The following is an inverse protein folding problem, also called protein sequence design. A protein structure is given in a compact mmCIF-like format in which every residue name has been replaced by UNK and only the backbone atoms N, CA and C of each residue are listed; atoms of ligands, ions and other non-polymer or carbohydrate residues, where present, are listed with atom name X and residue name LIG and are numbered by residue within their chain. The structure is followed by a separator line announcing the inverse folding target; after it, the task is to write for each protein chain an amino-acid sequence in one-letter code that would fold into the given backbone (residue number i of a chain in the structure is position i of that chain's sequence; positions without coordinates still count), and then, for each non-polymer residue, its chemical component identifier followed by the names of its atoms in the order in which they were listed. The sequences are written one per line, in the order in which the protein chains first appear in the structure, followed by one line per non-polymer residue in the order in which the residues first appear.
data_IF_320971092229
#
_entry.id   IF_320971092229
#
_cell.length_a   1.000
_cell.length_b   1.000
_cell.length_c   1.000
_cell.angle_alpha   90.00
_cell.angle_beta   90.00
_cell.angle_gamma   90.00
#
_symmetry.space_group_name_H-M   'P 1'
#
loop_
_entity.id
_entity.type
_entity.pdbx_description
1 polymer ?
#
# COMPACT_ATOMS: atom_id res chain seq x y z
N UNK A 1 0.87 67.49 13.55
CA UNK A 1 0.92 66.24 13.63
C UNK A 1 0.10 65.32 13.17
N UNK A 2 0.83 64.63 11.98
CA UNK A 2 0.49 64.18 10.69
C UNK A 2 0.19 62.45 10.99
N UNK A 3 -0.73 62.24 10.90
CA UNK A 3 -1.49 60.52 11.11
C UNK A 3 -1.15 59.93 9.74
N UNK A 4 -0.14 59.63 9.58
CA UNK A 4 0.21 59.19 8.11
C UNK A 4 -1.07 57.87 8.08
N UNK A 5 -1.84 57.25 7.10
CA UNK A 5 -2.46 55.58 7.82
C UNK A 5 -1.99 54.86 6.27
N UNK A 6 -0.14 55.63 5.66
CA UNK A 6 -0.06 54.36 4.27
C UNK A 6 0.75 52.96 4.55
N UNK A 7 1.36 53.34 6.44
CA UNK A 7 2.09 51.99 6.70
C UNK A 7 0.89 50.72 6.84
N UNK A 8 0.11 50.47 6.64
CA UNK A 8 -0.80 49.22 6.80
C UNK A 8 -0.44 48.40 5.30
N UNK A 9 0.80 48.44 4.41
CA UNK A 9 0.84 47.37 3.58
C UNK A 9 1.28 45.65 4.16
N UNK A 10 0.06 45.18 4.70
CA UNK A 10 -0.08 43.98 4.44
C UNK A 10 1.19 43.34 3.96
N UNK A 11 1.66 42.85 4.72
CA UNK A 11 2.34 41.51 4.90
C UNK A 11 1.27 40.40 5.25
N UNK A 12 0.54 40.24 4.16
CA UNK A 12 -0.55 38.67 4.05
C UNK A 12 0.19 38.30 4.23
N UNK A 13 1.24 37.53 5.32
CA UNK A 13 1.52 36.38 5.71
C UNK A 13 0.78 35.13 5.13
N UNK A 14 1.16 34.88 3.74
CA UNK A 14 0.78 33.80 2.95
C UNK A 14 0.39 32.36 4.17
N UNK A 15 -0.19 31.86 5.08
CA UNK A 15 -0.44 31.21 5.72
C UNK A 15 0.51 30.18 5.45
N UNK A 16 1.51 29.60 6.41
CA UNK A 16 2.79 28.47 5.82
C UNK A 16 1.86 27.30 5.77
N UNK A 17 1.99 27.19 4.50
CA UNK A 17 1.70 25.48 3.87
C UNK A 17 2.37 24.72 4.33
N UNK A 18 2.07 24.08 5.50
CA UNK A 18 1.82 23.32 6.59
C UNK A 18 2.16 21.87 5.69
N UNK A 19 2.34 22.07 4.86
CA UNK A 19 3.05 20.72 3.68
C UNK A 19 4.07 19.90 4.77
N UNK A 20 4.37 18.58 5.19
CA UNK A 20 4.78 17.40 5.97
C UNK A 20 6.30 18.16 5.52
N UNK A 21 6.96 19.05 6.75
CA UNK A 21 8.45 19.46 6.35
C UNK A 21 8.92 18.30 5.58
N UNK A 22 10.01 18.24 5.13
CA UNK A 22 11.64 17.93 4.21
C UNK A 22 11.76 16.96 5.41
N UNK A 23 11.99 17.04 6.56
CA UNK A 23 12.57 16.38 7.17
C UNK A 23 11.46 15.08 7.63
N UNK A 24 10.27 15.30 7.93
CA UNK A 24 9.26 14.50 8.04
C UNK A 24 9.12 13.68 6.95
N UNK A 25 9.30 13.87 5.56
CA UNK A 25 9.56 13.22 4.36
C UNK A 25 10.52 11.98 4.47
N UNK A 26 11.83 12.62 4.72
CA UNK A 26 13.35 12.41 4.61
C UNK A 26 13.36 11.00 5.78
N UNK A 27 12.40 11.45 6.95
CA UNK A 27 12.18 10.32 8.26
C UNK A 27 11.40 9.21 7.90
N UNK A 28 10.48 9.77 7.07
CA UNK A 28 9.77 8.25 6.96
C UNK A 28 10.17 7.67 5.69
N UNK A 29 10.87 8.17 4.63
CA UNK A 29 11.48 6.97 3.74
C UNK A 29 12.76 6.40 4.52
N UNK A 30 13.83 6.96 4.95
CA UNK A 30 14.97 6.40 5.80
C UNK A 30 13.93 5.05 7.09
N UNK A 31 13.04 5.74 7.04
CA UNK A 31 12.20 4.35 8.39
C UNK A 31 11.62 3.11 7.47
N UNK A 32 11.08 3.88 6.14
CA UNK A 32 10.28 2.83 5.59
C UNK A 32 11.81 1.24 4.62
N UNK A 33 12.70 2.37 4.28
CA UNK A 33 13.61 1.44 3.61
C UNK A 33 14.45 0.66 4.41
N UNK A 34 14.17 1.18 5.90
CA UNK A 34 14.67 -0.30 7.31
C UNK A 34 13.66 -1.09 7.57
N UNK A 35 12.99 -0.76 7.67
CA UNK A 35 11.92 -1.40 8.69
C UNK A 35 10.68 -2.57 7.41
N UNK A 36 10.51 -1.89 6.24
CA UNK A 36 9.95 -2.68 5.01
C UNK A 36 10.47 -4.48 4.93
N UNK A 37 11.81 -4.39 4.68
CA UNK A 37 12.68 -5.29 4.47
C UNK A 37 12.43 -6.09 5.84
N UNK A 38 12.94 -5.34 6.89
CA UNK A 38 12.70 -6.74 7.93
C UNK A 38 11.27 -7.14 8.58
N UNK A 39 10.08 -6.46 8.27
CA UNK A 39 9.16 -6.63 8.62
C UNK A 39 8.56 -7.66 7.17
N UNK A 40 8.99 -7.63 6.27
CA UNK A 40 8.71 -8.64 4.88
C UNK A 40 9.55 -9.79 5.37
N UNK A 41 10.94 -9.81 6.09
CA UNK A 41 11.69 -10.83 6.31
C UNK A 41 10.95 -11.57 7.48
N UNK A 42 10.58 -11.31 8.64
CA UNK A 42 9.80 -12.01 9.85
C UNK A 42 8.13 -11.92 9.17
N UNK A 43 7.69 -11.59 8.24
CA UNK A 43 6.39 -12.17 8.49
C UNK A 43 6.76 -13.29 7.27
N UNK A 44 8.01 -13.52 6.52
CA UNK A 44 7.92 -14.57 5.49
C UNK A 44 8.48 -15.66 6.48
N UNK A 45 9.50 -15.18 7.85
CA UNK A 45 10.14 -16.62 8.58
C UNK A 45 8.51 -16.61 9.40
N UNK A 46 7.75 -15.99 9.78
CA UNK A 46 6.24 -16.67 10.53
C UNK A 46 5.96 -17.72 9.82
N UNK A 47 5.52 -17.01 7.94
CA UNK A 47 4.80 -17.71 7.37
C UNK A 47 5.54 -18.89 7.52
N UNK A 48 6.93 -19.58 7.27
CA UNK A 48 7.24 -20.62 6.84
C UNK A 48 7.31 -21.58 8.08
N UNK A 49 6.96 -21.29 9.38
CA UNK A 49 6.33 -21.84 10.77
C UNK A 49 4.70 -22.57 10.30
N UNK A 50 4.18 -21.33 9.97
CA UNK A 50 2.75 -21.69 9.88
C UNK A 50 2.55 -22.61 8.84
N UNK A 51 3.34 -22.47 7.46
CA UNK A 51 2.98 -23.52 6.46
C UNK A 51 3.25 -24.70 7.21
N UNK A 52 4.76 -25.01 7.76
CA UNK A 52 5.27 -26.16 8.08
C UNK A 52 3.96 -26.73 9.12
N UNK A 53 3.12 -26.11 10.41
CA UNK A 53 2.38 -26.34 11.02
C UNK A 53 1.18 -27.33 10.05
N UNK A 54 0.65 -25.88 9.30
CA UNK A 54 -0.50 -26.54 8.31
C UNK A 54 -0.59 -27.83 7.71
N UNK A 55 0.98 -28.45 6.93
CA UNK A 55 1.28 -29.10 5.93
C UNK A 55 1.46 -30.55 7.18
N UNK A 56 1.89 -30.50 8.32
CA UNK A 56 2.55 -30.99 9.22
C UNK A 56 1.53 -31.93 9.66
N UNK A 57 -0.05 -31.34 10.44
CA UNK A 57 -0.50 -31.58 11.15
C UNK A 57 -2.23 -32.18 9.85
N UNK A 58 -2.28 -31.89 9.06
CA UNK A 58 -3.02 -32.40 8.10
C UNK A 58 -4.12 -32.13 7.81
N UNK A 59 -4.19 -30.77 8.21
CA UNK A 59 -5.36 -29.93 8.38
C UNK A 59 -6.46 -30.79 9.20
N UNK A 60 -6.13 -30.93 10.90
CA UNK A 60 -6.82 -31.43 11.59
C UNK A 60 -7.77 -30.13 12.40
N UNK A 61 -8.73 -30.75 12.88
CA UNK A 61 -10.08 -29.81 13.46
C UNK A 61 -9.52 -28.51 14.35
N UNK A 62 -8.27 -28.94 14.67
CA UNK A 62 -7.63 -27.78 15.71
C UNK A 62 -6.41 -27.32 15.61
N UNK A 63 -6.43 -26.21 14.29
CA UNK A 63 -5.25 -25.31 14.07
C UNK A 63 -4.77 -24.74 15.00
N UNK A 64 -5.63 -24.11 15.96
CA UNK A 64 -5.26 -23.16 16.44
C UNK A 64 -4.67 -23.40 18.06
N UNK A 65 -4.97 -24.47 18.35
CA UNK A 65 -4.55 -24.98 20.12
C UNK A 65 -2.98 -25.46 19.55
N UNK A 66 -3.16 -25.96 17.99
CA UNK A 66 -1.66 -26.45 17.68
C UNK A 66 -0.54 -25.12 17.47
N UNK A 67 -1.18 -24.36 16.56
CA UNK A 67 -0.26 -23.22 16.58
C UNK A 67 0.23 -22.51 17.67
N UNK A 68 -0.84 -22.46 18.76
CA UNK A 68 -0.57 -21.60 20.21
C UNK A 68 0.26 -22.09 21.27
N UNK A 69 0.32 -23.55 21.02
CA UNK A 69 1.08 -24.68 22.07
C UNK A 69 2.35 -25.04 21.74
N UNK A 70 2.12 -25.20 20.39
CA UNK A 70 3.48 -25.84 19.63
C UNK A 70 4.43 -25.40 19.74
N UNK A 71 5.25 -26.27 19.00
CA UNK A 71 6.75 -25.61 19.58
C UNK A 71 7.22 -24.66 18.27
N UNK A 72 6.51 -24.37 17.26
CA UNK A 72 6.44 -23.13 16.12
C UNK A 72 5.88 -22.19 16.98
N UNK A 73 4.89 -21.62 17.32
CA UNK A 73 4.13 -20.76 18.32
C UNK A 73 5.01 -19.63 18.19
N UNK A 74 5.82 -19.78 19.11
CA UNK A 74 6.79 -18.56 19.04
C UNK A 74 7.22 -18.29 17.88
N UNK A 75 7.94 -18.74 16.84
CA UNK A 75 7.94 -18.89 15.65
C UNK A 75 6.89 -17.69 14.80
N UNK A 76 5.72 -17.86 14.64
CA UNK A 76 4.74 -17.63 14.08
C UNK A 76 4.36 -16.60 14.49
N UNK A 77 4.27 -16.21 16.41
CA UNK A 77 3.44 -15.07 16.73
C UNK A 77 4.58 -14.25 16.80
N UNK A 78 6.10 -14.49 16.93
CA UNK A 78 6.72 -13.32 16.66
C UNK A 78 7.15 -13.22 15.27
N UNK A 79 7.29 -13.88 14.27
CA UNK A 79 7.71 -13.42 12.75
C UNK A 79 6.60 -13.18 11.95
N UNK A 80 5.27 -13.54 12.47
CA UNK A 80 3.84 -13.00 11.67
C UNK A 80 3.32 -11.54 12.08
N UNK A 81 3.40 -11.71 13.50
CA UNK A 81 2.69 -11.04 14.47
C UNK A 81 3.57 -9.51 14.59
N UNK A 82 4.89 -9.78 14.56
CA UNK A 82 5.74 -8.47 14.90
C UNK A 82 5.38 -8.23 13.24
N UNK A 83 6.09 -8.99 12.16
CA UNK A 83 6.07 -8.38 11.24
C UNK A 83 4.91 -7.47 10.38
N UNK A 84 3.43 -8.15 10.72
CA UNK A 84 2.07 -7.42 10.72
C UNK A 84 2.66 -5.97 11.24
N UNK A 85 2.90 -6.11 12.95
CA UNK A 85 2.86 -4.95 13.85
C UNK A 85 3.77 -3.47 12.92
N UNK A 86 4.95 -3.97 12.85
CA UNK A 86 5.84 -3.49 11.48
C UNK A 86 5.41 -2.50 10.27
N UNK A 87 4.45 -3.66 9.86
CA UNK A 87 3.91 -3.01 8.38
C UNK A 87 3.32 -1.96 8.47
N UNK A 88 2.14 -1.87 9.72
CA UNK A 88 1.06 -1.43 10.09
C UNK A 88 1.56 0.12 10.51
N UNK A 89 3.00 -0.16 11.20
CA UNK A 89 3.70 0.97 11.51
C UNK A 89 3.98 1.66 10.61
N UNK A 90 4.30 1.36 9.54
CA UNK A 90 5.21 2.12 8.24
C UNK A 90 3.74 2.85 7.20
N UNK A 91 2.01 1.85 7.88
CA UNK A 91 1.12 2.67 7.24
C UNK A 91 0.26 3.74 8.17
N UNK A 92 1.06 3.58 8.99
CA UNK A 92 0.41 4.78 10.65
C UNK A 92 1.86 5.86 9.98
N UNK A 93 2.87 5.42 9.50
CA UNK A 93 3.87 7.19 9.27
C UNK A 93 3.38 7.99 8.31
N UNK A 94 1.86 6.97 7.42
CA UNK A 94 1.35 8.04 6.46
C UNK A 94 0.78 8.73 7.35
N UNK A 95 0.31 8.90 8.59
CA UNK A 95 0.25 10.13 8.98
C UNK A 95 0.83 11.48 9.31
N UNK A 96 1.92 10.88 8.97
CA UNK A 96 2.78 12.33 8.97
C UNK A 96 3.09 12.68 7.22
N UNK A 97 3.33 11.64 6.70
CA UNK A 97 3.95 11.55 5.36
C UNK A 97 3.38 10.41 4.69
N UNK A 98 3.22 10.54 3.40
CA UNK A 98 2.96 9.34 2.54
C UNK A 98 4.19 8.95 1.73
N UNK A 99 5.42 9.51 2.01
CA UNK A 99 6.49 9.31 0.99
C UNK A 99 6.86 8.13 1.27
N UNK A 100 7.00 7.53 2.73
CA UNK A 100 7.40 5.90 3.02
C UNK A 100 6.99 5.35 2.32
N UNK A 101 5.60 4.89 2.26
CA UNK A 101 5.08 4.26 1.59
C UNK A 101 5.15 4.17 0.09
N UNK A 102 5.46 5.44 -0.69
CA UNK A 102 5.72 5.57 -2.05
C UNK A 102 7.24 4.73 -2.13
N UNK A 103 8.23 5.16 -1.17
CA UNK A 103 9.33 4.58 -1.15
C UNK A 103 8.72 2.80 -1.00
N UNK A 104 8.41 2.38 -0.22
CA UNK A 104 8.21 1.27 0.17
C UNK A 104 7.24 0.33 -1.36
N UNK A 105 6.84 1.17 -1.76
CA UNK A 105 5.99 0.75 -3.19
C UNK A 105 7.00 0.27 -4.09
N UNK A 106 7.98 1.17 -4.91
CA UNK A 106 9.30 1.28 -5.48
C UNK A 106 9.92 0.56 -5.25
N UNK A 107 10.12 0.18 -4.08
CA UNK A 107 11.26 -0.59 -3.16
C UNK A 107 10.78 -2.38 -4.11
N UNK A 108 9.61 -2.43 -3.55
CA UNK A 108 8.47 -3.77 -4.20
C UNK A 108 8.53 -3.83 -5.76
N UNK A 109 9.29 -2.51 -6.38
CA UNK A 109 9.28 -3.00 -7.89
C UNK A 109 10.69 -3.68 -8.10
N UNK A 110 11.28 -3.60 -7.30
CA UNK A 110 12.52 -4.45 -6.91
C UNK A 110 12.42 -5.78 -6.69
N UNK A 111 11.18 -5.84 -5.84
CA UNK A 111 10.59 -7.48 -5.91
C UNK A 111 9.55 -8.25 -7.16
N UNK A 112 9.56 -7.47 -7.78
CA UNK A 112 8.96 -7.62 -9.36
C UNK A 112 10.24 -7.96 -10.20
N UNK A 113 11.08 -7.30 -10.22
CA UNK A 113 12.49 -7.60 -11.12
C UNK A 113 13.15 -8.53 -9.99
N UNK A 114 12.99 -9.19 -9.12
CA UNK A 114 13.49 -10.48 -8.89
C UNK A 114 12.73 -11.71 -9.47
N UNK A 115 11.65 -11.81 -9.10
CA UNK A 115 10.28 -12.86 -9.56
C UNK A 115 10.76 -12.52 -11.10
N UNK A 116 10.83 -11.93 -11.42
CA UNK A 116 11.16 -11.88 -13.03
C UNK A 116 12.28 -12.82 -13.30
N UNK A 117 13.68 -13.29 -12.22
CA UNK A 117 14.59 -13.79 -12.72
C UNK A 117 15.04 -14.60 -11.69
N UNK A 118 14.31 -15.89 -11.31
CA UNK A 118 14.35 -16.46 -10.20
C UNK A 118 15.86 -16.90 -10.10
N UNK A 119 16.72 -17.25 -11.22
CA UNK A 119 17.97 -17.46 -11.15
C UNK A 119 19.07 -16.20 -10.63
N UNK A 120 18.22 -15.10 -10.65
CA UNK A 120 19.09 -13.85 -9.82
C UNK A 120 18.88 -13.85 -8.41
N UNK A 121 18.16 -14.47 -8.12
CA UNK A 121 17.43 -14.49 -6.70
C UNK A 121 18.54 -15.91 -5.84
N UNK A 122 18.54 -16.59 -6.46
CA UNK A 122 19.52 -17.93 -6.55
C UNK A 122 21.33 -17.68 -6.33
N UNK A 123 21.71 -16.92 -7.50
CA UNK A 123 22.97 -16.34 -7.72
C UNK A 123 23.11 -15.46 -6.79
N UNK A 124 22.19 -14.98 -6.03
CA UNK A 124 22.39 -13.79 -5.07
C UNK A 124 22.53 -14.23 -4.10
N UNK A 125 21.42 -15.93 -3.69
CA UNK A 125 21.86 -16.08 -2.52
C UNK A 125 23.00 -17.13 -2.76
N UNK A 126 23.05 -17.65 -3.74
CA UNK A 126 24.85 -18.94 -3.63
C UNK A 126 26.44 -17.21 -3.35
N UNK A 127 26.25 -16.20 -3.91
CA UNK A 127 27.30 -15.46 -3.78
C UNK A 127 27.44 -14.54 -2.45
N UNK A 128 25.72 -14.23 -2.35
CA UNK A 128 25.85 -13.13 -1.10
C UNK A 128 24.79 -13.62 -0.38
N UNK A 129 24.70 -14.81 0.69
CA UNK A 129 23.80 -15.53 1.61
C UNK A 129 23.53 -14.42 2.80
N UNK A 130 24.63 -13.45 3.02
CA UNK A 130 24.23 -12.36 3.79
C UNK A 130 23.16 -11.46 3.90
N UNK A 131 22.73 -11.38 2.02
CA UNK A 131 22.22 -10.16 1.91
C UNK A 131 20.35 -10.74 1.48
N UNK A 132 20.41 -12.03 1.54
CA UNK A 132 19.21 -12.69 1.00
C UNK A 132 19.10 -14.40 2.09
N UNK A 133 18.66 -13.97 3.41
CA UNK A 133 18.50 -14.44 4.46
C UNK A 133 17.36 -15.63 3.49
N UNK A 134 17.78 -17.17 3.55
CA UNK A 134 16.72 -18.01 2.96
C UNK A 134 15.08 -18.09 3.55
N UNK A 135 15.33 -16.97 4.32
CA UNK A 135 13.61 -16.97 4.56
C UNK A 135 12.95 -15.81 3.85
N UNK A 136 13.56 -14.93 3.27
CA UNK A 136 13.43 -13.76 2.09
C UNK A 136 13.13 -14.65 1.42
N UNK A 137 13.69 -15.38 0.75
CA UNK A 137 14.08 -16.11 -0.62
C UNK A 137 12.26 -17.02 -0.44
N UNK A 138 11.83 -17.61 0.33
CA UNK A 138 10.73 -18.47 1.18
C UNK A 138 9.54 -17.64 0.73
N UNK A 139 9.96 -16.33 1.13
CA UNK A 139 9.03 -14.92 1.31
C UNK A 139 8.52 -14.96 -0.52
N UNK A 140 9.71 -14.94 -1.27
CA UNK A 140 9.53 -14.59 -2.61
C UNK A 140 8.87 -15.72 -3.39
N UNK A 141 8.87 -17.30 -3.33
CA UNK A 141 8.38 -17.94 -3.32
C UNK A 141 6.61 -18.23 -3.05
N UNK A 142 6.45 -17.46 -2.06
CA UNK A 142 5.04 -17.61 -1.60
C UNK A 142 4.46 -16.35 -1.84
N UNK A 143 5.36 -15.48 -3.04
CA UNK A 143 4.67 -13.98 -2.94
C UNK A 143 4.30 -12.65 -2.56
N UNK A 144 4.54 -12.97 -1.27
CA UNK A 144 4.34 -11.92 -0.52
C UNK A 144 4.83 -10.33 -0.63
N UNK A 145 6.37 -10.32 -1.04
CA UNK A 145 6.73 -9.12 -1.34
C UNK A 145 6.24 -8.55 -2.91
N UNK A 146 5.57 -9.50 -3.44
CA UNK A 146 5.14 -8.79 -4.60
C UNK A 146 3.94 -8.30 -4.86
N UNK A 147 3.22 -8.81 -3.61
CA UNK A 147 1.89 -8.09 -3.41
C UNK A 147 2.17 -6.68 -2.48
N UNK A 148 2.61 -7.18 -1.41
CA UNK A 148 2.76 -6.00 -0.62
C UNK A 148 3.16 -4.60 -0.77
N UNK A 149 4.44 -5.02 -1.50
CA UNK A 149 4.97 -3.27 -1.66
C UNK A 149 4.31 -2.74 -3.01
N UNK A 150 3.62 -2.98 -3.87
CA UNK A 150 2.53 -2.31 -5.17
C UNK A 150 1.70 -1.87 -4.16
N UNK A 151 1.20 -2.89 -3.47
CA UNK A 151 -0.31 -2.25 -2.50
C UNK A 151 0.17 -1.09 -1.91
N UNK A 152 1.50 -1.16 -0.68
CA UNK A 152 1.77 -0.22 0.14
C UNK A 152 2.20 1.42 -1.09
N UNK A 153 2.67 0.94 -2.12
CA UNK A 153 2.87 2.34 -2.93
C UNK A 153 1.73 2.42 -3.24
N UNK A 154 0.50 1.69 -3.88
CA UNK A 154 -0.44 2.21 -4.41
C UNK A 154 -1.38 3.20 -3.32
N UNK A 155 -1.72 2.67 -2.24
CA UNK A 155 -1.72 3.32 -0.65
C UNK A 155 -1.17 4.89 -0.26
N UNK A 156 0.27 4.74 -0.86
CA UNK A 156 1.15 5.69 -0.20
C UNK A 156 0.39 6.94 -1.42
N UNK A 157 -0.13 6.52 -2.61
CA UNK A 157 -0.53 7.17 -3.39
C UNK A 157 -1.73 7.73 -2.99
N UNK A 158 -2.37 6.94 -2.57
CA UNK A 158 -4.02 7.54 -2.06
C UNK A 158 -4.04 8.59 -1.20
N UNK A 159 -3.32 8.18 0.03
CA UNK A 159 -3.43 8.94 0.87
C UNK A 159 -2.64 10.55 0.34
N UNK A 160 -1.72 10.92 -0.28
CA UNK A 160 -1.31 11.87 -1.06
C UNK A 160 -2.40 12.36 -2.01
N UNK A 161 -3.37 11.73 -2.84
CA UNK A 161 -4.48 11.97 -3.25
C UNK A 161 -5.22 12.63 -2.45
N UNK A 162 -5.57 12.29 -1.21
CA UNK A 162 -6.28 12.51 0.13
C UNK A 162 -6.24 13.73 0.39
N UNK A 163 -4.94 13.75 0.94
CA UNK A 163 -4.57 15.36 1.30
C UNK A 163 -4.68 16.33 0.56
N UNK A 164 -4.90 16.14 -0.93
CA UNK A 164 -5.01 17.08 -2.19
C UNK A 164 -6.75 17.30 -1.73
N UNK A 165 -7.54 15.95 -2.13
CA UNK A 165 -8.91 16.47 -2.38
C UNK A 165 -9.87 15.41 -1.37
N UNK A 166 -10.39 16.43 -0.11
CA UNK A 166 -10.39 15.69 0.83
C UNK A 166 -12.21 15.26 1.20
N UNK A 167 -13.01 15.71 0.05
CA UNK A 167 -13.76 15.27 -0.62
C UNK A 167 -13.81 14.30 -1.73
N UNK A 168 -14.62 13.09 -1.77
CA UNK A 168 -14.73 12.07 -2.65
C UNK A 168 -16.13 12.61 -3.04
N UNK A 169 -16.80 12.61 -4.42
CA UNK A 169 -17.88 12.30 -4.84
C UNK A 169 -18.40 10.92 -4.58
N UNK A 170 -19.74 10.95 -4.27
CA UNK A 170 -20.26 9.60 -4.10
C UNK A 170 -20.46 9.02 -4.94
N UNK A 171 -20.46 9.17 -6.43
CA UNK A 171 -20.57 8.13 -7.72
C UNK A 171 -19.24 7.67 -7.42
N UNK A 172 -17.91 8.44 -7.61
CA UNK A 172 -16.39 7.78 -7.47
C UNK A 172 -16.35 6.77 -6.47
N UNK A 173 -17.11 7.28 -4.96
CA UNK A 173 -17.13 5.88 -4.28
C UNK A 173 -18.07 4.79 -4.28
N UNK A 174 -19.08 4.89 -4.90
CA UNK A 174 -19.80 3.54 -5.44
C UNK A 174 -19.02 2.92 -6.60
N UNK A 175 -18.41 3.38 -7.83
CA UNK A 175 -17.23 3.12 -8.56
C UNK A 175 -16.07 2.13 -8.21
N UNK A 176 -15.37 3.15 -6.85
CA UNK A 176 -14.56 2.34 -6.62
C UNK A 176 -14.87 0.77 -5.89
N UNK A 177 -16.36 0.73 -5.44
CA UNK A 177 -16.67 -0.38 -4.33
C UNK A 177 -16.57 -1.57 -5.79
N UNK A 178 -17.01 -1.33 -6.64
CA UNK A 178 -16.76 -2.71 -7.65
C UNK A 178 -15.42 -2.72 -8.30
N UNK A 179 -15.07 -1.50 -8.46
CA UNK A 179 -13.32 -1.54 -9.69
C UNK A 179 -12.37 -1.46 -8.54
N UNK A 180 -12.53 -1.69 -7.21
CA UNK A 180 -11.47 -2.16 -6.39
C UNK A 180 -11.24 -3.58 -6.27
N UNK A 181 -12.29 -4.35 -6.19
CA UNK A 181 -12.23 -5.85 -5.73
C UNK A 181 -12.34 -6.02 -7.13
N UNK A 182 -12.36 -6.04 -8.25
CA UNK A 182 -12.56 -6.42 -9.78
C UNK A 182 -11.23 -6.14 -10.29
N UNK A 183 -10.34 -4.81 -9.81
CA UNK A 183 -9.04 -4.52 -10.56
C UNK A 183 -8.02 -5.42 -9.38
N UNK A 184 -8.26 -5.49 -8.17
CA UNK A 184 -7.39 -6.38 -7.21
C UNK A 184 -7.37 -8.06 -7.67
N UNK A 185 -8.61 -8.63 -8.33
CA UNK A 185 -8.12 -9.79 -8.28
C UNK A 185 -8.01 -9.84 -9.87
N UNK A 186 -8.00 -9.09 -10.99
CA UNK A 186 -7.33 -9.08 -12.28
C UNK A 186 -5.55 -9.16 -11.95
N UNK A 187 -5.26 -8.06 -11.02
CA UNK A 187 -3.92 -7.94 -10.72
C UNK A 187 -3.47 -9.07 -10.41
N UNK A 188 -4.15 -9.83 -9.12
CA UNK A 188 -3.37 -10.96 -7.78
C UNK A 188 -3.11 -12.28 -9.41
N UNK A 189 -4.18 -12.15 -10.51
CA UNK A 189 -4.58 -13.32 -11.15
C UNK A 189 -3.42 -13.43 -12.01
N UNK A 190 -3.08 -11.68 -12.37
CA UNK A 190 -2.00 -12.08 -13.49
C UNK A 190 -0.56 -11.87 -12.79
N UNK A 191 0.00 -11.11 -11.76
CA UNK A 191 0.94 -11.34 -10.98
C UNK A 191 1.01 -12.81 -10.60
N UNK A 192 0.20 -13.89 -9.62
CA UNK A 192 0.07 -14.82 -8.97
C UNK A 192 0.37 -16.33 -10.46
N UNK A 193 -0.42 -16.19 -11.54
CA UNK A 193 -0.39 -16.78 -12.69
C UNK A 193 0.99 -16.60 -13.24
N UNK A 194 1.33 -15.47 -13.78
CA UNK A 194 2.56 -15.17 -14.33
C UNK A 194 4.24 -15.60 -13.25
N UNK A 195 3.96 -15.30 -11.86
CA UNK A 195 4.45 -16.02 -10.65
C UNK A 195 4.88 -18.09 -10.96
N UNK A 196 3.32 -18.22 -10.96
CA UNK A 196 3.38 -19.29 -11.11
C UNK A 196 3.85 -20.07 -12.49
N UNK A 197 3.72 -19.62 -13.40
CA UNK A 197 4.78 -20.14 -14.81
C UNK A 197 6.02 -19.80 -14.83
N UNK A 198 6.84 -19.09 -13.76
CA UNK A 198 7.83 -18.43 -14.04
C UNK A 198 8.61 -19.99 -12.97
N UNK A 199 8.35 -20.32 -11.65
CA UNK A 199 8.70 -20.77 -11.30
C UNK A 199 8.25 -22.36 -11.16
N UNK A 200 7.10 -22.74 -11.75
CA UNK A 200 6.72 -24.31 -12.64
C UNK A 200 8.16 -24.16 -13.99
N UNK A 201 7.94 -23.44 -14.48
CA UNK A 201 9.21 -23.98 -15.18
C UNK A 201 10.72 -23.75 -15.25
N UNK A 202 11.05 -22.98 -14.43
CA UNK A 202 12.59 -23.03 -13.72
C UNK A 202 12.25 -24.38 -12.72
N UNK A 203 11.35 -25.20 -11.65
CA UNK A 203 11.47 -25.99 -11.58
C UNK A 203 11.15 -27.24 -11.93
N UNK A 204 10.69 -27.45 -13.60
CA UNK A 204 11.16 -28.18 -14.15
C UNK A 204 11.84 -28.89 -15.10
N UNK A 205 12.12 -27.82 -15.89
CA UNK A 205 13.70 -27.78 -16.98
C UNK A 205 14.67 -27.38 -16.40
N UNK A 206 14.68 -26.75 -14.91
CA UNK A 206 16.19 -26.43 -14.43
C UNK A 206 16.85 -25.48 -14.97
N UNK A 207 15.95 -24.86 -15.99
CA UNK A 207 16.61 -23.40 -16.44
C UNK A 207 15.90 -22.65 -15.54
N UNK A 208 16.93 -21.85 -14.94
CA UNK A 208 16.16 -20.73 -14.51
C UNK A 208 16.30 -19.52 -15.18
N UNK A 209 16.53 -19.63 -16.38
CA UNK A 209 16.44 -18.47 -17.18
C UNK A 209 15.46 -17.35 -17.27
N UNK A 210 15.82 -15.81 -17.96
CA UNK A 210 15.46 -14.85 -17.58
C UNK A 210 13.69 -14.77 -18.70
N UNK A 211 12.59 -14.57 -18.30
CA UNK A 211 11.47 -14.87 -19.21
C UNK A 211 11.14 -13.19 -19.10
N UNK A 212 11.53 -12.50 -20.16
CA UNK A 212 11.16 -11.30 -20.30
C UNK A 212 9.05 -11.23 -20.60
N UNK A 213 8.72 -12.33 -20.85
CA UNK A 213 6.99 -12.16 -21.08
C UNK A 213 6.38 -12.57 -19.30
N UNK A 214 6.93 -13.32 -18.76
CA UNK A 214 6.70 -13.44 -17.15
C UNK A 214 6.71 -12.09 -16.50
N UNK A 215 8.07 -11.53 -16.72
CA UNK A 215 8.42 -10.62 -16.14
C UNK A 215 7.51 -9.13 -16.32
N UNK A 216 7.13 -9.02 -17.66
CA UNK A 216 5.96 -7.75 -17.86
C UNK A 216 4.63 -8.13 -17.77
N UNK A 217 4.05 -8.70 -17.59
CA UNK A 217 3.16 -9.22 -16.82
C UNK A 217 2.60 -9.48 -15.44
N UNK A 218 3.95 -9.78 -14.58
CA UNK A 218 4.38 -9.67 -13.27
C UNK A 218 4.16 -8.05 -12.78
N UNK A 219 4.90 -7.38 -13.53
CA UNK A 219 4.98 -6.19 -13.78
C UNK A 219 3.79 -5.37 -13.62
N UNK A 220 2.96 -5.22 -14.71
CA UNK A 220 2.04 -5.01 -15.48
C UNK A 220 0.67 -5.42 -14.37
N UNK A 221 0.45 -6.89 -13.30
CA UNK A 221 -0.01 -6.41 -12.76
C UNK A 221 0.07 -5.87 -11.25
N UNK A 222 1.49 -5.80 -10.74
CA UNK A 222 1.55 -4.94 -9.79
C UNK A 222 1.60 -3.45 -9.80
N UNK A 223 1.63 -3.19 -11.25
CA UNK A 223 1.32 -1.08 -12.00
C UNK A 223 -0.17 -1.67 -11.33
N UNK A 224 -1.12 -2.49 -11.98
CA UNK A 224 -2.70 -2.52 -11.68
C UNK A 224 -2.55 -2.54 -9.96
N UNK A 225 -2.17 -3.10 -9.79
CA UNK A 225 -2.81 -3.60 -8.02
C UNK A 225 -2.42 -2.15 -7.43
N UNK A 226 -0.89 -1.39 -7.66
CA UNK A 226 -0.87 -0.08 -7.36
C UNK A 226 -2.11 0.94 -7.78
N UNK A 227 -1.90 1.32 -9.37
CA UNK A 227 -3.11 1.53 -9.53
C UNK A 227 -4.19 1.72 -8.82
N UNK A 228 -5.19 0.29 -8.86
CA UNK A 228 -6.12 0.01 -8.00
C UNK A 228 -6.38 0.67 -6.16
N UNK A 229 -4.88 -0.25 -5.83
CA UNK A 229 -4.66 0.44 -4.13
C UNK A 229 -4.96 2.66 -4.32
N UNK A 230 -4.42 2.50 -4.89
CA UNK A 230 -4.52 4.22 -5.50
C UNK A 230 -6.01 4.76 -5.35
N UNK A 231 -6.36 4.08 -6.33
CA UNK A 231 -8.36 4.31 -6.38
C UNK A 231 -8.63 4.52 -4.87
N UNK A 232 -8.34 3.57 -3.90
CA UNK A 232 -9.37 3.35 -2.51
C UNK A 232 -9.01 4.75 -2.29
N UNK A 233 -8.20 5.45 -2.26
CA UNK A 233 -8.44 7.20 -2.14
C UNK A 233 -10.04 7.80 -2.40
N UNK A 234 -11.22 7.26 -3.38
CA UNK A 234 -11.91 7.34 -3.77
C UNK A 234 -12.95 7.06 -2.69
N UNK A 235 -12.81 5.89 -2.02
CA UNK A 235 -13.92 5.26 -1.31
C UNK A 235 -13.34 4.55 0.06
N UNK A 236 -13.68 4.73 0.83
CA UNK A 236 -13.41 4.26 2.29
C UNK A 236 -13.52 2.48 2.47
N UNK A 237 -15.19 2.46 2.25
CA UNK A 237 -15.59 1.11 1.97
C UNK A 237 -15.14 0.24 1.54
N UNK A 238 -14.24 0.69 0.17
CA UNK A 238 -13.80 -0.71 -0.88
C UNK A 238 -12.74 -0.83 -0.23
N UNK A 239 -11.87 -0.08 0.35
CA UNK A 239 -10.28 -1.03 1.57
C UNK A 239 -11.29 -1.80 2.43
N UNK A 240 -11.51 -1.02 3.06
CA UNK A 240 -12.50 -2.16 4.30
C UNK A 240 -13.28 -3.56 3.72
N UNK A 241 -14.34 -3.39 2.51
CA UNK A 241 -14.42 -4.60 1.74
C UNK A 241 -13.56 -5.23 1.77
N UNK A 242 -12.78 -5.01 1.17
CA UNK A 242 -11.23 -5.71 0.55
C UNK A 242 -10.93 -6.57 1.90
N UNK A 243 -10.50 -5.80 2.71
CA UNK A 243 -9.97 -6.22 3.92
C UNK A 243 -10.54 -7.30 4.57
N UNK A 244 -11.78 -7.43 4.72
CA UNK A 244 -12.69 -8.08 5.40
C UNK A 244 -13.06 -9.52 4.26
N UNK A 245 -12.85 -9.07 2.93
CA UNK A 245 -12.45 -10.73 2.29
C UNK A 245 -11.54 -11.22 2.53
N UNK A 246 -10.23 -10.07 2.29
CA UNK A 246 -9.05 -10.91 2.39
C UNK A 246 -8.77 -12.03 3.93
N UNK A 247 -9.32 -11.34 4.70
CA UNK A 247 -9.62 -11.81 6.27
C UNK A 247 -10.63 -13.21 6.24
N UNK A 248 -11.65 -13.04 5.36
CA UNK A 248 -12.05 -14.23 5.44
C UNK A 248 -11.94 -15.58 4.31
N UNK A 249 -11.22 -15.06 3.33
CA UNK A 249 -10.49 -15.70 2.02
C UNK A 249 -8.94 -16.60 2.89
N UNK A 250 -8.40 -16.21 4.11
CA UNK A 250 -7.34 -16.33 4.89
C UNK A 250 -7.95 -17.27 5.68
N UNK A 251 -8.73 -16.80 6.61
CA UNK A 251 -9.49 -17.86 7.02
C UNK A 251 -10.01 -19.06 6.67
N UNK A 252 -10.74 -19.07 5.45
CA UNK A 252 -10.99 -20.32 5.15
C UNK A 252 -10.23 -21.26 4.33
N UNK A 253 -8.99 -20.23 3.89
CA UNK A 253 -8.02 -21.04 3.74
C UNK A 253 -6.74 -22.05 4.10
N UNK A 254 -7.26 -21.20 5.98
CA UNK A 254 -6.87 -22.27 7.22
C UNK A 254 -7.80 -23.52 7.59
N UNK A 255 -9.13 -23.76 6.99
CA UNK A 255 -9.96 -24.33 7.16
C UNK A 255 -9.99 -26.00 6.19
N UNK A 256 -9.33 -26.54 6.84
CA UNK A 256 -9.45 -28.31 6.17
C UNK A 256 -10.60 -28.79 5.24
N UNK A 257 -11.77 -28.68 6.06
CA UNK A 257 -12.88 -28.98 4.55
C UNK A 257 -13.19 -27.77 4.06
N UNK A 258 -13.17 -26.67 4.06
CA UNK A 258 -13.51 -25.54 3.10
C UNK A 258 -12.40 -25.35 1.64
N UNK A 259 -11.08 -26.04 2.19
CA UNK A 259 -9.91 -26.21 1.01
C UNK A 259 -9.91 -27.58 0.31
N UNK A 260 -10.81 -28.35 0.28
CA UNK A 260 -10.90 -29.24 -0.55
C UNK A 260 -12.41 -28.77 -1.57
N UNK A 261 -12.89 -28.20 -1.39
CA UNK A 261 -14.13 -27.46 -1.75
C UNK A 261 -14.12 -26.36 -3.37
N UNK A 262 -13.41 -26.11 -3.29
CA UNK A 262 -13.17 -25.23 -4.99
C UNK A 262 -11.36 -26.11 -5.47
N UNK A 263 -11.64 -27.33 -6.02
CA UNK A 263 -11.33 -28.65 -6.25
C UNK A 263 -10.61 -27.75 -7.81
N UNK A 264 -10.69 -27.00 -8.21
CA UNK A 264 -10.61 -26.27 -9.68
C UNK A 264 -9.38 -25.08 -9.15
N UNK A 265 -9.50 -24.47 -8.07
CA UNK A 265 -8.36 -23.53 -7.70
C UNK A 265 -6.93 -24.51 -7.45
N UNK A 266 -7.05 -25.22 -6.71
CA UNK A 266 -5.96 -26.15 -6.42
C UNK A 266 -5.29 -26.94 -8.19
N UNK A 267 -6.06 -26.89 -8.98
CA UNK A 267 -5.61 -27.49 -10.25
C UNK A 267 -5.14 -26.40 -11.06
N UNK A 268 -5.15 -25.01 -10.47
CA UNK A 268 -4.29 -23.98 -11.50
C UNK A 268 -3.23 -23.39 -11.02
N UNK A 269 -2.05 -23.07 -11.61
CA UNK A 269 -1.19 -22.96 -10.88
C UNK A 269 -1.26 -21.47 -10.09
N UNK A 270 -1.73 -20.68 -10.60
CA UNK A 270 -2.09 -19.38 -10.04
C UNK A 270 -2.86 -19.48 -8.87
N UNK A 271 -3.84 -20.29 -8.88
CA UNK A 271 -4.19 -20.78 -7.88
C UNK A 271 -3.68 -21.39 -6.47
N UNK A 272 -2.74 -22.12 -6.79
CA UNK A 272 -2.08 -22.39 -5.84
C UNK A 272 -0.88 -21.52 -5.25
N UNK A 273 -0.51 -20.70 -5.69
CA UNK A 273 0.09 -19.51 -5.10
C UNK A 273 -0.35 -18.79 -4.49
N UNK A 274 -2.18 -18.00 -5.16
CA UNK A 274 -2.77 -17.68 -4.52
C UNK A 274 -3.25 -18.02 -3.11
N UNK A 275 -3.45 -19.33 -2.91
CA UNK A 275 -3.94 -19.85 -1.52
C UNK A 275 -2.62 -20.19 -0.94
N UNK A 276 -1.58 -20.26 -1.03
CA UNK A 276 0.11 -20.51 -0.74
C UNK A 276 -0.04 -18.89 -0.18
N UNK A 277 -0.29 -18.28 -0.62
CA UNK A 277 -0.27 -16.52 -0.01
C UNK A 277 -0.93 -16.17 0.98
N UNK A 278 -2.60 -16.76 0.97
CA UNK A 278 -3.52 -16.78 2.05
C UNK A 278 -3.17 -17.23 3.16
N UNK A 279 -2.59 -18.74 2.88
CA UNK A 279 -2.09 -19.69 4.34
C UNK A 279 -1.11 -18.84 4.62
N UNK A 280 0.36 -18.37 3.94
CA UNK A 280 1.51 -17.80 4.54
C UNK A 280 1.26 -16.71 5.25
N UNK A 281 0.25 -16.08 5.62
CA UNK A 281 -0.38 -15.21 6.00
C UNK A 281 0.04 -13.70 5.68
N UNK A 282 0.07 -13.93 4.26
CA UNK A 282 0.09 -12.50 3.18
C UNK A 282 -1.14 -12.00 2.98
N UNK A 283 -2.35 -12.66 2.84
CA UNK A 283 -3.79 -12.29 3.17
C UNK A 283 -3.96 -11.34 4.48
N UNK A 284 -3.93 -12.22 5.73
CA UNK A 284 -3.74 -11.20 6.85
C UNK A 284 -2.85 -10.07 7.30
N UNK A 285 -1.71 -9.77 6.13
CA UNK A 285 -0.76 -8.77 6.68
C UNK A 285 -1.68 -7.37 5.48
N UNK A 286 -1.70 -8.26 4.22
CA UNK A 286 -2.85 -7.14 3.41
C UNK A 286 -3.72 -6.39 4.03
N UNK A 287 -4.35 -6.97 4.56
CA UNK A 287 -5.90 -7.07 4.92
C UNK A 287 -5.67 -5.88 6.60
N UNK A 288 -4.74 -6.38 7.27
CA UNK A 288 -4.46 -5.60 8.32
C UNK A 288 -3.98 -3.75 7.80
N UNK A 289 -2.88 -3.93 6.64
CA UNK A 289 -2.65 -2.82 6.30
C UNK A 289 -3.56 -2.13 5.22
N UNK A 290 -4.63 -2.49 4.83
CA UNK A 290 -5.94 -2.14 4.32
C UNK A 290 -6.85 -1.42 5.45
N UNK A 291 -7.00 -2.03 6.39
CA UNK A 291 -7.86 -1.21 7.80
C UNK A 291 -7.25 -0.60 8.42
N UNK A 292 -5.60 -0.25 8.91
CA UNK A 292 -4.99 0.53 9.39
C UNK A 292 -4.89 1.69 8.14
N UNK A 293 -4.84 2.03 6.88
CA UNK A 293 -4.72 2.71 5.72
C UNK A 293 -5.91 3.36 5.80
N UNK A 294 -7.16 2.37 6.16
CA UNK A 294 -8.37 3.34 6.49
C UNK A 294 -8.58 4.36 6.92
N UNK A 295 -8.33 3.54 8.51
CA UNK A 295 -7.99 4.29 9.46
C UNK A 295 -7.48 5.79 9.42
N UNK A 296 -6.39 5.26 8.75
CA UNK A 296 -5.42 7.15 8.20
C UNK A 296 -5.66 7.57 7.34
N UNK A 297 -6.46 6.98 6.39
CA UNK A 297 -7.19 7.92 5.44
C UNK A 297 -8.63 8.70 6.07
N UNK A 298 -9.10 8.12 7.33
CA UNK A 298 -10.35 8.90 8.03
C UNK A 298 -9.53 9.83 8.61
N UNK A 299 -8.87 9.76 9.17
CA UNK A 299 -8.35 10.50 10.03
C UNK A 299 -7.85 11.78 9.24
N UNK A 300 -6.90 11.39 8.46
CA UNK A 300 -6.51 12.57 7.41
C UNK A 300 -7.52 13.62 7.18
N UNK A 301 -8.84 12.71 6.35
CA UNK A 301 -9.88 13.81 5.83
C UNK A 301 -10.68 14.50 6.83
N UNK A 302 -10.13 13.61 8.32
CA UNK A 302 -11.35 14.55 9.35
C UNK A 302 -10.10 15.43 9.18
N UNK A 303 -9.30 15.99 9.61
CA UNK A 303 -8.43 16.73 10.27
C UNK A 303 -8.28 17.83 8.75
N UNK A 304 -8.18 17.46 7.68
CA UNK A 304 -8.36 18.37 6.84
C UNK A 304 -10.07 19.19 6.40
N UNK A 305 -11.03 18.60 7.13
CA UNK A 305 -12.37 19.03 7.23
C UNK A 305 -12.28 20.02 8.05
N UNK A 306 -11.48 20.04 9.00
CA UNK A 306 -11.39 20.83 10.28
C UNK A 306 -11.13 22.20 10.61
N UNK A 307 -9.45 21.84 9.78
CA UNK A 307 -9.00 22.72 9.04
C UNK A 307 -9.94 23.94 8.14
N UNK A 308 -10.57 23.67 7.18
CA UNK A 308 -11.68 24.07 6.51
C UNK A 308 -12.67 24.66 7.10
N UNK A 309 -13.16 24.18 8.45
CA UNK A 309 -14.11 25.28 9.08
C UNK A 309 -13.66 26.21 10.32
N UNK A 310 -12.31 25.86 10.39
CA UNK A 310 -11.49 27.13 11.12
C UNK A 310 -11.10 28.15 10.50
N UNK A 311 -10.56 28.25 9.08
CA UNK A 311 -10.55 29.08 8.30
C UNK A 311 -11.48 30.07 7.99
N UNK A 312 -11.32 31.21 8.13
CA UNK A 312 -12.40 32.64 8.28
C UNK A 312 -13.08 32.71 7.20
N UNK A 313 -14.23 32.84 6.38
CA UNK A 313 -14.31 33.11 5.22
C UNK A 313 -13.46 34.14 4.71
N UNK A 314 -12.99 33.92 3.60
CA UNK A 314 -11.95 34.94 2.77
C UNK A 314 -12.72 36.38 2.88
N UNK A 315 -13.23 37.27 3.05
CA UNK A 315 -13.30 38.18 3.09
C UNK A 315 -13.67 38.65 2.04
N UNK A 316 -14.68 38.83 1.60
CA UNK A 316 -14.74 39.30 0.13
C UNK A 316 -14.45 40.16 -0.49
N UNK A 317 -13.09 40.05 -1.41
CA UNK A 317 -12.63 41.25 -2.16
C UNK A 317 -13.61 42.25 -2.10
N UNK A 318 -13.82 43.46 -1.53
CA UNK A 318 -14.37 44.38 -1.88
C UNK A 318 -13.86 44.73 -3.47
N UNK A 319 -14.78 45.09 -4.22
CA UNK A 319 -14.52 45.29 -5.91
C UNK A 319 -13.68 46.96 -5.51
N UNK A 320 -12.57 47.13 -5.64
CA UNK A 320 -11.92 48.22 -5.40
C UNK A 320 -12.21 48.87 -6.48
N UNK A 321 -13.49 49.82 -6.42
CA UNK A 321 -14.25 51.09 -6.65
C UNK A 321 -13.49 51.45 -7.92
N UNK A 322 -13.30 51.89 -8.86
CA UNK A 322 -12.82 52.19 -10.43
C UNK A 322 -13.09 53.96 -10.14
N UNK A 323 -13.90 54.19 -9.28
CA UNK A 323 -14.25 55.32 -9.08
C UNK A 323 -12.97 56.22 -8.74
N UNK A 324 -11.84 55.90 -9.34
CA UNK A 324 -11.30 57.42 -8.97
C UNK A 324 -11.86 58.88 -9.65
N UNK A 325 -12.06 59.89 -8.63
CA UNK A 325 -12.48 61.12 -9.05
C UNK A 325 -11.63 61.56 -10.50
N UNK A 326 -12.82 61.18 -11.48
CA UNK A 326 -12.87 62.57 -12.70
C UNK A 326 -12.31 63.89 -12.40
N UNK A 327 -11.45 64.69 -12.37
CA UNK A 327 -11.05 66.25 -12.34
C UNK A 327 -11.92 66.26 -13.49
N UNK A 328 -12.81 67.21 -13.41
CA UNK A 328 -12.70 68.31 -14.76
C UNK A 328 -11.34 68.39 -15.74
N UNK A 329 -11.92 68.25 -17.06
CA UNK A 329 -10.60 69.32 -17.76
C UNK A 329 -10.84 70.64 -17.65
N UNK A 330 -9.54 71.85 -17.45
CA UNK A 330 -9.62 72.76 -17.08
C UNK A 330 -10.37 73.79 -17.76
N UNK A 331 -11.16 74.59 -17.85
CA UNK A 331 -12.13 75.25 -18.82
C UNK A 331 -10.91 76.38 -19.10
N UNK A 332 -10.82 76.57 -20.38
CA UNK A 332 -10.00 77.82 -21.23
C UNK A 332 -8.55 78.75 -20.92
N UNK A 333 -8.28 78.30 -22.20
CA UNK A 333 -7.01 79.43 -22.28
C UNK A 333 -7.62 79.74 -23.80
N UNK A 334 -8.33 81.17 -24.43
CA UNK A 334 -8.79 81.23 -25.83
C UNK A 334 -7.56 82.34 -26.92
N UNK A 335 -7.56 81.87 -27.67
CA UNK A 335 -6.97 82.44 -29.23
C UNK A 335 -5.87 82.64 -28.60
#
# INVERSE_FOLDING_TARGET
MSTDPTLRQSHRATPPRHGSGVIAKLLTTLYALVVLPVALGLLSFGSSGLQRVVTTSGGGRSLLPEILNGPMATQILLGLGVGILLLMSIVVTGLASSAGMIVAGVLGLGAVLLTAVPSLLLQLYGVRPEFVPAELLDGFFYGVPLVIGPLLGGLGTALAIARRRPRSPWFLSLLGLVLVPLGLLIAMALMFGAHAEGVYAALQRFEADFNPVVALVVAAGAVLLWVVAATTAWSTLASTVMALLLLAASAAALQPGLVGIPSAVWKVPAGQVAISFLMSGGGIAAAAILLVHTAVLASVRGRARRRLREQPPAEPAVPTDLSGPTDPPPVGQPA
#
